data_IF_460718440716
#
_entry.id   IF_460718440716
#
_cell.length_a   1.000
_cell.length_b   1.000
_cell.length_c   1.000
_cell.angle_alpha   90.00
_cell.angle_beta   90.00
_cell.angle_gamma   90.00
#
_symmetry.space_group_name_H-M   'P 1'
#
loop_
_entity.id
_entity.type
_entity.pdbx_description
1 polymer ?
#
# COMPACT_ATOMS: atom_id res chain seq x y z
N UNK A 1 -22.80 -13.33 12.27
CA UNK A 1 -22.77 -11.66 12.30
C UNK A 1 -22.53 -11.62 10.56
N UNK A 2 -23.31 -10.17 9.98
CA UNK A 2 -23.13 -10.47 8.54
C UNK A 2 -21.80 -8.94 8.79
N UNK A 3 -20.95 -9.08 7.96
CA UNK A 3 -19.33 -8.57 7.93
C UNK A 3 -19.59 -7.03 7.87
N UNK A 4 -19.61 -6.11 8.07
CA UNK A 4 -19.71 -4.63 7.95
C UNK A 4 -19.41 -4.00 6.99
N UNK A 5 -19.67 -3.99 5.95
CA UNK A 5 -19.27 -2.80 4.74
C UNK A 5 -17.73 -2.12 4.81
N UNK A 6 -17.33 -1.32 5.58
CA UNK A 6 -16.38 -0.87 5.74
C UNK A 6 -15.38 -1.49 5.77
N UNK A 7 -15.54 -2.71 6.45
CA UNK A 7 -14.49 -3.66 6.55
C UNK A 7 -14.31 -4.08 5.35
N UNK A 8 -14.98 -4.71 4.28
CA UNK A 8 -14.71 -5.37 3.12
C UNK A 8 -13.98 -4.34 2.46
N UNK A 9 -14.68 -3.06 2.39
CA UNK A 9 -14.08 -2.20 1.32
C UNK A 9 -12.60 -1.44 1.47
N UNK A 10 -11.96 -1.86 2.96
CA UNK A 10 -10.94 -1.67 3.51
C UNK A 10 -10.22 -2.93 3.26
N UNK A 11 -10.49 -4.04 2.77
CA UNK A 11 -9.87 -5.27 2.52
C UNK A 11 -9.40 -5.11 0.79
N UNK A 12 -10.78 -4.44 0.55
CA UNK A 12 -10.52 -4.06 -1.21
C UNK A 12 -10.21 -3.33 -1.51
N UNK A 13 -9.66 -2.00 -0.68
CA UNK A 13 -8.52 -0.98 -0.95
C UNK A 13 -7.02 -1.56 -0.92
N UNK A 14 -6.71 -2.55 0.12
CA UNK A 14 -5.65 -2.74 0.56
C UNK A 14 -4.76 -4.02 -0.47
N UNK A 15 -5.39 -4.88 -1.23
CA UNK A 15 -5.39 -5.67 -1.91
C UNK A 15 -5.22 -5.14 -3.71
N UNK A 16 -6.45 -3.80 -3.22
CA UNK A 16 -5.78 -3.22 -4.87
C UNK A 16 -4.91 -2.32 -5.12
N UNK A 17 -4.64 -1.94 -3.80
CA UNK A 17 -3.38 -1.03 -4.09
C UNK A 17 -2.07 -1.52 -3.76
N UNK A 18 -2.35 -2.60 -2.90
CA UNK A 18 -0.86 -3.98 -2.96
C UNK A 18 -0.79 -4.45 -4.40
N UNK A 19 -1.46 -4.76 -5.33
CA UNK A 19 -1.23 -5.19 -7.05
C UNK A 19 -1.13 -4.27 -7.09
N UNK A 20 -1.81 -2.74 -7.27
CA UNK A 20 -0.84 -1.78 -8.56
C UNK A 20 0.32 -1.32 -7.81
N UNK A 21 1.13 -1.46 -6.43
CA UNK A 21 2.04 -1.53 -6.19
C UNK A 21 3.40 -2.49 -6.44
N UNK A 22 3.04 -3.96 -6.51
CA UNK A 22 3.58 -4.62 -7.00
C UNK A 22 3.44 -4.99 -8.84
N UNK A 23 2.78 -4.28 -9.00
CA UNK A 23 2.94 -4.62 -10.57
C UNK A 23 3.51 -3.61 -11.43
N UNK A 24 2.60 -1.73 -10.98
CA UNK A 24 3.07 -0.65 -11.72
C UNK A 24 3.83 0.32 -10.65
N UNK A 25 4.24 -0.20 -9.87
CA UNK A 25 5.06 1.03 -8.79
C UNK A 25 6.93 -0.05 -9.31
N UNK A 26 6.31 -1.55 -9.79
CA UNK A 26 8.00 -2.12 -9.95
C UNK A 26 8.19 -1.86 -11.54
N UNK A 27 7.17 -1.58 -12.24
CA UNK A 27 7.29 -1.55 -13.74
C UNK A 27 8.36 -0.15 -13.99
N UNK A 28 7.07 0.99 -13.45
CA UNK A 28 8.13 2.48 -13.07
C UNK A 28 9.32 2.22 -13.02
N UNK A 29 9.28 1.55 -11.46
CA UNK A 29 10.87 1.82 -10.84
C UNK A 29 11.83 1.21 -11.49
N UNK A 30 11.77 0.27 -12.55
CA UNK A 30 12.61 -0.76 -13.57
C UNK A 30 12.75 0.01 -14.61
N UNK A 31 11.58 0.70 -15.31
CA UNK A 31 11.81 1.65 -16.11
C UNK A 31 12.68 2.83 -15.73
N UNK A 32 12.50 3.49 -14.43
CA UNK A 32 13.33 4.82 -14.25
C UNK A 32 15.16 3.88 -13.70
N UNK A 33 14.91 3.17 -13.77
CA UNK A 33 16.15 2.41 -12.95
C UNK A 33 17.05 1.90 -14.84
N UNK A 34 16.22 1.93 -15.55
CA UNK A 34 16.70 1.06 -16.98
C UNK A 34 17.23 2.84 -17.79
N UNK A 35 16.29 4.20 -17.59
CA UNK A 35 16.22 4.98 -18.02
C UNK A 35 17.61 5.83 -16.79
N UNK A 36 17.55 5.40 -16.36
CA UNK A 36 19.04 5.89 -15.12
C UNK A 36 19.98 5.45 -15.70
N UNK A 37 20.27 3.94 -15.90
CA UNK A 37 21.40 3.15 -16.10
C UNK A 37 21.53 3.43 -17.82
N UNK A 38 20.45 3.99 -18.88
CA UNK A 38 20.97 4.51 -19.80
C UNK A 38 21.00 5.82 -20.14
N UNK A 39 21.14 6.74 -19.15
CA UNK A 39 21.41 8.39 -18.65
C UNK A 39 22.76 8.30 -17.38
N UNK A 40 23.10 6.76 -17.53
CA UNK A 40 24.87 7.11 -17.08
C UNK A 40 25.69 7.64 -18.06
N UNK A 41 25.26 7.28 -19.31
CA UNK A 41 25.72 8.12 -20.87
C UNK A 41 25.40 9.91 -20.98
N UNK A 42 25.44 10.19 -19.97
CA UNK A 42 24.60 11.67 -20.28
C UNK A 42 24.19 12.23 -18.13
N UNK A 43 25.60 12.88 -17.79
CA UNK A 43 26.08 12.83 -16.58
C UNK A 43 24.85 13.95 -15.41
N UNK A 44 23.61 14.72 -16.49
CA UNK A 44 23.21 15.92 -15.65
C UNK A 44 21.62 15.31 -15.25
N UNK A 45 20.84 14.02 -14.97
CA UNK A 45 19.77 13.85 -14.77
C UNK A 45 19.88 12.55 -13.45
N UNK A 46 20.60 13.38 -12.27
CA UNK A 46 20.84 12.73 -11.17
C UNK A 46 19.63 12.29 -10.21
N UNK A 47 18.38 13.41 -10.23
CA UNK A 47 17.13 12.92 -9.57
C UNK A 47 16.23 12.26 -9.56
N UNK A 48 16.60 11.63 -11.18
CA UNK A 48 15.27 10.90 -11.85
C UNK A 48 15.33 9.56 -11.11
N UNK A 49 16.59 9.36 -11.19
CA UNK A 49 17.09 7.41 -10.67
C UNK A 49 17.20 7.36 -9.30
N UNK A 50 17.64 8.39 -8.39
CA UNK A 50 17.32 8.21 -7.27
C UNK A 50 15.89 8.13 -6.43
N UNK A 51 14.88 9.01 -7.12
CA UNK A 51 13.19 8.70 -7.01
C UNK A 51 12.68 7.14 -7.70
N UNK A 52 13.80 6.46 -8.56
CA UNK A 52 13.49 5.13 -8.86
C UNK A 52 13.94 4.16 -8.45
N UNK A 53 15.14 4.47 -7.86
CA UNK A 53 15.44 3.42 -6.88
C UNK A 53 14.98 3.71 -5.14
N UNK A 54 14.47 4.93 -5.17
CA UNK A 54 13.61 5.13 -4.00
C UNK A 54 12.06 3.85 -4.39
N UNK A 55 11.74 4.52 -5.22
CA UNK A 55 10.41 3.44 -5.60
C UNK A 55 10.21 2.27 -5.40
N UNK A 56 11.47 1.57 -5.51
CA UNK A 56 11.98 -0.06 -5.48
C UNK A 56 11.17 -0.56 -3.87
N UNK A 57 11.50 0.34 -2.76
CA UNK A 57 11.05 0.09 -1.42
C UNK A 57 9.24 -0.04 -1.29
N UNK A 58 8.02 0.55 -2.31
CA UNK A 58 6.69 -0.05 -1.95
C UNK A 58 6.76 -0.87 -2.87
N UNK A 59 7.48 -1.86 -3.11
CA UNK A 59 6.91 -3.40 -3.76
C UNK A 59 6.87 -3.65 -2.65
N UNK A 60 8.40 -4.20 -1.50
CA UNK A 60 7.71 -5.06 0.08
C UNK A 60 6.55 -4.20 0.41
N UNK A 61 6.31 -2.89 0.67
CA UNK A 61 4.68 -2.07 1.81
C UNK A 61 3.82 -2.88 0.46
N UNK A 62 3.49 -2.85 -0.95
CA UNK A 62 2.89 -3.59 -1.72
C UNK A 62 2.55 -5.05 -1.66
N UNK A 63 3.54 -5.58 -1.38
CA UNK A 63 3.25 -7.11 -0.41
C UNK A 63 2.58 -6.90 0.71
N UNK A 64 3.12 -6.63 1.72
CA UNK A 64 2.82 -6.24 2.48
C UNK A 64 0.72 -5.51 2.49
N UNK A 65 0.45 -4.71 1.98
CA UNK A 65 -0.71 -4.38 1.25
C UNK A 65 -1.61 -5.55 0.92
N UNK A 66 -1.54 -6.31 0.32
CA UNK A 66 -1.74 -7.06 -0.66
C UNK A 66 -2.15 -8.29 0.43
N UNK A 67 -1.08 -8.24 1.28
CA UNK A 67 -1.05 -9.34 2.48
C UNK A 67 -2.29 -9.44 3.44
N UNK A 68 -1.74 -8.37 4.42
CA UNK A 68 -2.58 -8.08 4.91
C UNK A 68 -4.36 -7.80 4.28
N UNK A 69 -4.83 -7.34 3.33
CA UNK A 69 -6.10 -6.85 2.58
C UNK A 69 -6.64 -8.42 2.56
N UNK A 70 -5.99 -9.57 1.58
CA UNK A 70 -5.98 -10.45 1.82
C UNK A 70 -6.69 -11.60 2.96
N UNK A 71 -5.81 -11.35 4.03
CA UNK A 71 -6.05 -11.66 5.25
C UNK A 71 -7.29 -11.13 6.16
N UNK A 72 -7.45 -9.87 6.32
CA UNK A 72 -8.43 -9.07 6.89
C UNK A 72 -9.93 -9.65 6.12
N UNK A 73 -9.47 -10.19 3.91
CA UNK A 73 -10.64 -10.84 3.62
C UNK A 73 -11.40 -12.01 3.75
N UNK A 74 -10.47 -13.00 4.60
CA UNK A 74 -10.09 -14.42 4.74
C UNK A 74 -11.08 -14.58 6.29
N UNK A 75 -9.82 -13.34 7.00
CA UNK A 75 -10.29 -13.32 8.70
C UNK A 75 -10.42 -12.12 8.90
N UNK A 76 -11.44 -11.52 9.02
CA UNK A 76 -12.01 -10.22 9.23
C UNK A 76 -12.01 -9.59 10.99
N UNK A 77 -11.66 -10.64 11.52
CA UNK A 77 -11.10 -11.02 12.93
C UNK A 77 -9.99 -10.06 13.41
N UNK A 78 -9.35 -10.85 13.39
CA UNK A 78 -7.83 -10.96 13.19
C UNK A 78 -7.15 -10.31 12.41
N UNK A 79 -7.67 -10.49 10.85
CA UNK A 79 -6.83 -9.44 10.03
C UNK A 79 -7.33 -8.08 10.40
N UNK A 80 -8.25 -7.45 10.74
CA UNK A 80 -8.41 -5.73 11.16
C UNK A 80 -6.99 -5.19 11.82
N UNK A 81 -6.27 -5.82 12.60
CA UNK A 81 -4.90 -5.56 13.91
C UNK A 81 -3.92 -5.45 11.92
N UNK A 82 -3.87 -6.74 11.31
CA UNK A 82 -2.39 -6.84 9.73
C UNK A 82 -2.71 -5.47 9.35
N UNK A 83 -3.96 -5.13 8.61
CA UNK A 83 -4.38 -4.20 8.30
C UNK A 83 -4.60 -2.75 8.79
N UNK A 84 -4.67 -2.74 9.96
CA UNK A 84 -3.99 -1.25 10.31
C UNK A 84 -3.03 -1.17 10.69
N UNK A 85 -2.09 -2.17 10.82
CA UNK A 85 -0.40 -2.38 10.92
C UNK A 85 0.20 -1.73 9.91
N UNK A 86 -0.46 -2.47 8.76
CA UNK A 86 0.00 -1.98 7.00
C UNK A 86 -0.57 -0.93 6.31
N UNK A 87 -1.93 -0.05 7.14
CA UNK A 87 -1.86 1.18 6.95
C UNK A 87 -1.11 2.52 7.24
N UNK A 88 -0.17 2.06 8.51
CA UNK A 88 0.35 2.74 9.14
C UNK A 88 1.86 2.94 8.08
N UNK A 89 2.50 1.84 7.33
CA UNK A 89 3.28 1.57 6.81
C UNK A 89 2.95 1.81 5.08
N UNK A 90 1.80 1.82 4.71
CA UNK A 90 1.16 2.77 3.65
C UNK A 90 1.28 4.11 3.76
N UNK A 91 0.72 4.83 4.92
CA UNK A 91 1.44 6.13 5.58
C UNK A 91 2.53 6.57 5.20
N UNK A 92 3.60 6.01 5.75
CA UNK A 92 4.69 6.10 5.62
C UNK A 92 5.48 5.82 4.52
N UNK A 93 4.81 5.43 3.92
CA UNK A 93 5.46 5.47 2.02
C UNK A 93 5.00 6.23 1.07
N UNK A 94 4.69 7.55 1.92
CA UNK A 94 4.64 9.18 1.01
C UNK A 94 5.91 9.34 1.03
N UNK A 95 7.37 8.86 2.20
CA UNK A 95 8.23 9.68 2.06
C UNK A 95 9.17 8.83 1.28
N UNK A 96 8.51 7.62 0.30
CA UNK A 96 9.13 7.02 -0.46
C UNK A 96 8.57 6.99 -1.88
N UNK A 97 7.84 8.29 -2.34
CA UNK A 97 6.90 8.49 -3.22
C UNK A 97 5.70 8.06 -3.51
N UNK A 98 5.28 7.09 -2.65
CA UNK A 98 3.98 6.20 -2.15
C UNK A 98 2.71 7.04 -2.16
N UNK A 99 2.42 8.31 -2.83
CA UNK A 99 1.20 9.01 -2.28
C UNK A 99 0.12 8.46 -2.51
N UNK A 100 -0.24 7.67 -3.88
CA UNK A 100 -1.44 6.75 -3.55
C UNK A 100 -1.76 6.01 -2.18
N UNK A 101 -0.60 4.70 -2.09
CA UNK A 101 -0.60 3.94 -0.91
C UNK A 101 -0.92 4.87 0.25
N UNK A 102 -0.30 6.24 1.06
CA UNK A 102 -0.41 7.54 1.73
C UNK A 102 -2.55 7.51 1.80
N UNK A 103 -2.64 7.47 0.59
CA UNK A 103 -4.32 7.70 0.50
C UNK A 103 -5.06 7.06 1.06
N UNK A 104 -4.99 5.33 0.74
CA UNK A 104 -5.50 4.46 0.94
C UNK A 104 -5.05 4.21 2.21
N UNK A 105 -3.86 4.03 2.87
CA UNK A 105 -3.62 4.10 4.40
C UNK A 105 -4.41 5.08 5.11
N UNK A 106 -5.05 5.97 4.64
CA UNK A 106 -5.58 6.94 5.61
C UNK A 106 -6.90 6.71 5.47
N UNK A 107 -7.60 6.60 4.04
CA UNK A 107 -8.84 6.05 3.86
C UNK A 107 -8.93 4.80 4.95
N UNK A 108 -8.36 4.00 4.47
CA UNK A 108 -8.42 2.37 5.09
C UNK A 108 -8.48 2.44 6.26
N UNK A 109 -7.98 3.10 7.44
CA UNK A 109 -8.07 3.57 8.76
C UNK A 109 -8.58 4.21 9.44
N UNK A 110 -9.33 4.84 8.36
CA UNK A 110 -10.70 5.88 8.72
C UNK A 110 -11.79 4.91 8.38
N UNK A 111 -11.75 3.96 7.68
CA UNK A 111 -13.26 2.57 7.30
C UNK A 111 -13.11 1.93 8.65
N UNK A 112 -11.81 1.70 9.17
CA UNK A 112 -11.72 0.66 10.41
C UNK A 112 -11.58 0.93 11.78
N UNK A 113 -11.52 2.40 11.93
CA UNK A 113 -12.12 3.56 12.76
C UNK A 113 -13.87 3.65 12.70
N UNK A 114 -14.64 3.25 12.29
CA UNK A 114 -16.22 3.56 11.83
C UNK A 114 -16.22 2.82 13.18
N UNK A 115 -17.64 3.27 13.98
CA UNK A 115 -18.68 2.94 15.39
C UNK A 115 -19.16 1.32 14.79
N UNK A 116 -19.53 1.22 13.89
CA UNK A 116 -20.15 0.23 13.13
C UNK A 116 -18.89 -1.13 13.11
N UNK A 117 -17.52 -0.95 12.59
CA UNK A 117 -16.65 -1.91 13.04
C UNK A 117 -16.26 -2.01 14.11
N UNK A 118 -16.23 -0.99 14.85
CA UNK A 118 -15.57 -1.41 16.32
C UNK A 118 -16.64 -2.14 17.22
N UNK A 119 -17.98 -2.29 16.95
CA UNK A 119 -19.09 -2.90 17.52
C UNK A 119 -18.92 -3.96 17.28
N UNK A 120 -18.86 -3.85 15.86
CA UNK A 120 -18.52 -5.56 15.63
C UNK A 120 -17.42 -6.76 15.50
N UNK A 121 -16.47 -6.09 16.19
CA UNK A 121 -15.44 -6.51 16.99
C UNK A 121 -15.23 -7.10 18.16
N UNK A 122 -16.25 -6.02 18.79
CA UNK A 122 -16.39 -6.04 20.17
C UNK A 122 -17.30 -7.15 20.54
N UNK A 123 -17.92 -7.34 19.55
CA UNK A 123 -19.64 -8.70 19.85
C UNK A 123 -18.92 -10.15 19.10
#
# INVERSE_FOLDING_TARGET
MVVPRPLRLAAILQITSGLLNILLVSWVAWLGISCFCGVVTFPFLSAGGVCGLFSFLLVPIGMLEFGAGVYGWLDPREGVSAMRLVAWAEIAGILVGGLPSAIVGLVVRALLGRDEVLVWLEG
#
